data_IF_201621220923
#
_entry.id   IF_201621220923
#
_cell.length_a   1.000
_cell.length_b   1.000
_cell.length_c   1.000
_cell.angle_alpha   90.00
_cell.angle_beta   90.00
_cell.angle_gamma   90.00
#
_symmetry.space_group_name_H-M   'P 1'
#
loop_
_entity.id
_entity.type
_entity.pdbx_description
1 polymer ?
#
# COMPACT_ATOMS: atom_id res chain seq x y z
N UNK A 1 -13.48 -13.35 -28.40
CA UNK A 1 -12.96 -14.30 -28.11
C UNK A 1 -13.59 -15.35 -28.53
N UNK A 2 -12.82 -16.39 -27.73
CA UNK A 2 -13.69 -17.18 -27.73
C UNK A 2 -13.61 -17.85 -27.59
N UNK A 3 -14.32 -18.42 -27.66
CA UNK A 3 -14.99 -19.39 -26.77
C UNK A 3 -14.49 -20.73 -26.64
N UNK A 4 -13.88 -21.14 -25.70
CA UNK A 4 -12.74 -22.36 -25.46
C UNK A 4 -13.48 -23.54 -25.77
N UNK A 5 -13.16 -24.96 -25.66
CA UNK A 5 -13.65 -26.15 -26.23
C UNK A 5 -14.31 -26.33 -25.76
N UNK A 6 -15.40 -25.84 -24.79
CA UNK A 6 -16.75 -26.27 -24.33
C UNK A 6 -17.86 -25.50 -24.76
N UNK A 7 -17.27 -24.29 -25.30
CA UNK A 7 -18.25 -23.15 -25.96
C UNK A 7 -18.19 -22.04 -24.93
N UNK A 8 -17.80 -22.36 -23.95
CA UNK A 8 -17.57 -21.01 -22.72
C UNK A 8 -15.96 -20.66 -23.24
N UNK A 9 -16.06 -19.29 -22.79
CA UNK A 9 -14.37 -18.80 -23.21
C UNK A 9 -13.98 -18.44 -21.14
N UNK A 10 -12.58 -19.38 -21.58
CA UNK A 10 -11.75 -19.17 -20.52
C UNK A 10 -11.94 -17.88 -19.71
N UNK A 11 -12.13 -17.79 -18.76
CA UNK A 11 -12.05 -16.64 -17.95
C UNK A 11 -11.62 -16.49 -16.72
N UNK A 12 -10.28 -15.71 -17.06
CA UNK A 12 -9.43 -15.54 -16.04
C UNK A 12 -9.69 -14.42 -15.30
N UNK A 13 -10.16 -14.92 -13.93
CA UNK A 13 -10.48 -13.61 -13.01
C UNK A 13 -9.14 -13.20 -12.37
N UNK A 14 -8.63 -11.72 -12.78
CA UNK A 14 -8.01 -11.27 -12.10
C UNK A 14 -7.84 -11.37 -10.19
N UNK A 15 -7.30 -11.93 -9.79
CA UNK A 15 -7.20 -12.20 -8.25
C UNK A 15 -6.85 -10.70 -7.41
N UNK A 16 -7.65 -9.97 -6.94
CA UNK A 16 -6.89 -8.24 -6.58
C UNK A 16 -5.91 -8.35 -4.95
N UNK A 17 -4.92 -7.86 -5.17
CA UNK A 17 -4.02 -7.74 -4.44
C UNK A 17 -4.07 -6.30 -3.53
N UNK A 18 -3.36 -6.53 -2.58
CA UNK A 18 -2.91 -5.25 -2.01
C UNK A 18 -1.40 -5.20 -1.33
N UNK A 19 -1.08 -3.92 -1.48
CA UNK A 19 0.07 -4.03 -0.06
C UNK A 19 -0.30 -2.94 0.59
N UNK A 20 -0.15 -3.86 2.15
CA UNK A 20 0.04 -2.96 2.85
C UNK A 20 1.22 -2.72 4.19
N UNK A 21 1.44 -1.27 4.29
CA UNK A 21 2.46 -1.14 4.77
C UNK A 21 2.10 -0.23 6.36
N UNK A 22 2.66 -0.69 6.86
CA UNK A 22 2.60 -0.79 8.35
C UNK A 22 3.64 0.10 8.80
N UNK A 23 2.75 1.36 9.72
CA UNK A 23 3.92 2.81 10.24
C UNK A 23 3.72 2.23 11.47
N UNK A 24 5.24 1.73 12.36
CA UNK A 24 5.35 1.48 13.53
C UNK A 24 5.26 3.08 14.15
N UNK A 25 5.12 3.40 15.76
CA UNK A 25 4.90 4.68 16.35
C UNK A 25 5.92 5.36 16.08
N UNK A 26 6.05 6.72 15.18
CA UNK A 26 7.23 7.30 14.85
C UNK A 26 7.87 8.41 16.11
N UNK A 27 8.68 8.62 16.21
CA UNK A 27 9.78 9.40 17.12
C UNK A 27 9.05 10.99 17.16
N UNK A 28 8.74 11.42 16.05
CA UNK A 28 7.95 12.42 15.69
C UNK A 28 7.15 12.56 14.79
N UNK A 29 5.65 11.82 15.57
CA UNK A 29 4.53 11.76 14.24
C UNK A 29 4.30 13.21 13.53
N UNK A 30 4.46 14.42 13.95
CA UNK A 30 4.49 15.66 13.13
C UNK A 30 5.33 15.62 11.90
N UNK A 31 6.61 15.33 12.20
CA UNK A 31 6.98 14.90 11.22
C UNK A 31 7.07 14.31 10.16
N UNK A 32 6.55 12.85 10.82
CA UNK A 32 5.91 11.86 9.64
C UNK A 32 4.69 12.48 8.77
N UNK A 33 3.68 13.11 9.70
CA UNK A 33 2.54 13.58 8.62
C UNK A 33 2.69 14.63 7.95
N UNK A 34 3.94 15.41 8.07
CA UNK A 34 4.32 16.73 7.38
C UNK A 34 5.12 15.66 5.73
N UNK A 35 5.60 14.24 6.10
CA UNK A 35 6.14 14.19 4.69
C UNK A 35 4.79 13.37 3.92
N UNK A 36 4.30 12.35 5.08
CA UNK A 36 3.23 11.65 4.13
C UNK A 36 2.24 12.79 3.62
N UNK A 37 2.40 13.88 4.21
CA UNK A 37 1.15 14.59 3.43
C UNK A 37 1.58 15.88 2.40
N UNK A 38 2.77 15.43 2.22
CA UNK A 38 3.84 16.43 1.66
C UNK A 38 3.11 16.33 0.00
N UNK A 39 3.34 17.50 -1.04
CA UNK A 39 3.12 17.40 -2.31
C UNK A 39 3.75 16.46 -2.91
N UNK A 40 5.27 16.37 -2.47
CA UNK A 40 6.14 15.58 -3.12
C UNK A 40 6.15 13.98 -3.00
N UNK A 41 5.02 13.58 -1.91
CA UNK A 41 4.95 12.18 -1.42
C UNK A 41 3.47 11.88 -2.40
N UNK A 42 3.08 12.50 -2.46
CA UNK A 42 1.60 12.70 -3.20
C UNK A 42 1.58 12.74 -4.75
N UNK A 43 2.63 13.20 -5.19
CA UNK A 43 3.11 12.97 -6.58
C UNK A 43 3.26 11.57 -7.30
N UNK A 44 4.24 11.36 -5.99
CA UNK A 44 5.24 10.43 -6.22
C UNK A 44 4.37 9.22 -6.31
N UNK A 45 3.13 9.26 -5.30
CA UNK A 45 1.65 8.22 -5.26
C UNK A 45 1.20 8.25 -6.39
N UNK A 46 1.47 9.03 -7.35
CA UNK A 46 0.26 9.48 -8.51
C UNK A 46 0.79 9.06 -9.54
N UNK A 47 1.73 8.52 -9.49
CA UNK A 47 3.28 8.27 -10.95
C UNK A 47 3.33 6.39 -10.64
N UNK A 48 2.53 6.06 -9.70
CA UNK A 48 3.00 4.59 -9.68
C UNK A 48 1.76 3.45 -10.57
N UNK A 49 2.13 2.77 -11.18
CA UNK A 49 1.08 3.04 -12.24
C UNK A 49 -0.15 1.64 -11.71
N UNK A 50 -1.20 1.73 -12.17
CA UNK A 50 -2.21 0.62 -12.38
C UNK A 50 -2.56 0.49 -10.39
N UNK A 51 -2.66 1.64 -9.95
CA UNK A 51 -2.76 1.40 -8.54
C UNK A 51 -4.45 1.81 -8.69
N UNK A 52 -5.37 1.09 -7.55
CA UNK A 52 -6.86 0.66 -8.08
C UNK A 52 -7.80 1.97 -7.06
N UNK A 53 -6.82 1.96 -5.98
CA UNK A 53 -7.49 2.68 -4.69
C UNK A 53 -6.25 2.64 -3.54
N UNK A 54 -6.73 3.82 -2.56
CA UNK A 54 -5.28 3.67 -1.66
C UNK A 54 -6.79 3.67 -0.36
N UNK A 55 -6.42 3.35 0.88
CA UNK A 55 -6.70 3.67 1.70
C UNK A 55 -5.98 3.86 3.01
N UNK A 56 -6.17 5.00 3.35
CA UNK A 56 -5.19 5.30 4.97
C UNK A 56 -6.01 5.14 6.40
N UNK A 57 -5.47 4.62 7.06
CA UNK A 57 -5.71 4.95 8.27
C UNK A 57 -4.87 5.19 9.74
N UNK A 58 -5.14 5.79 10.41
CA UNK A 58 -4.63 5.72 12.02
C UNK A 58 -5.16 5.09 12.67
N UNK A 59 -4.21 4.26 13.27
CA UNK A 59 -4.47 3.06 14.48
C UNK A 59 -4.66 4.12 15.72
N UNK A 60 -6.36 3.13 16.25
CA UNK A 60 -6.56 4.11 17.43
C UNK A 60 -5.45 3.28 18.98
N UNK A 61 -5.28 3.63 19.74
CA UNK A 61 -4.50 3.94 20.74
C UNK A 61 -5.45 2.53 21.79
N UNK A 62 -4.75 1.40 22.44
CA UNK A 62 -5.87 0.00 22.91
C UNK A 62 -6.60 1.29 24.20
N UNK A 63 -7.77 0.00 24.83
CA UNK A 63 -8.43 0.92 25.49
C UNK A 63 -8.10 1.88 26.18
N UNK A 64 -6.63 0.73 27.08
CA UNK A 64 -6.69 1.72 28.58
C UNK A 64 -5.55 2.50 28.09
N UNK A 65 -5.56 3.39 26.83
CA UNK A 65 -5.04 4.83 26.57
C UNK A 65 -3.26 3.88 26.09
N UNK A 66 -2.67 3.29 26.21
CA UNK A 66 -2.08 2.34 25.82
C UNK A 66 -1.11 2.37 24.24
N UNK A 67 -0.29 2.57 23.67
CA UNK A 67 0.28 3.15 22.32
C UNK A 67 0.23 1.37 21.83
N UNK A 68 -0.62 1.29 20.73
CA UNK A 68 -0.63 0.16 19.95
C UNK A 68 1.04 -0.03 19.19
N UNK A 69 1.23 -1.23 18.20
CA UNK A 69 2.58 -1.59 17.76
C UNK A 69 2.54 -0.58 16.32
N UNK A 70 1.52 -0.03 16.24
CA UNK A 70 1.09 0.58 14.60
C UNK A 70 0.86 2.06 14.80
N UNK A 71 1.24 2.90 14.28
CA UNK A 71 0.54 4.26 14.55
C UNK A 71 -0.37 4.32 13.16
N UNK A 72 -0.01 4.00 11.71
CA UNK A 72 -1.19 4.12 10.61
C UNK A 72 -0.30 2.48 9.72
N UNK A 73 -2.08 2.56 9.44
CA UNK A 73 -1.72 1.69 7.97
C UNK A 73 -2.05 1.95 6.60
N UNK A 74 -1.32 1.95 5.37
CA UNK A 74 -1.84 2.07 4.29
C UNK A 74 -1.97 0.89 3.40
N UNK A 75 -2.92 1.08 2.70
CA UNK A 75 -3.59 0.16 1.60
C UNK A 75 -3.59 0.30 -0.08
N UNK A 76 -2.37 -0.27 -0.41
CA UNK A 76 -2.67 0.22 -1.76
C UNK A 76 -2.84 -1.16 -2.60
N UNK A 77 -4.18 -0.73 -3.52
CA UNK A 77 -4.75 -1.71 -4.04
C UNK A 77 -4.10 -2.03 -6.06
N UNK A 78 -3.95 -3.41 -5.98
CA UNK A 78 -3.70 -3.16 -7.17
C UNK A 78 -4.81 -5.03 -8.16
N UNK A 79 -5.25 -4.32 -9.07
CA UNK A 79 -5.74 -5.66 -10.25
C UNK A 79 -5.02 -7.09 -10.21
N UNK A 80 -4.00 -7.45 -9.99
CA UNK A 80 -3.42 -8.99 -9.46
C UNK A 80 -2.10 -8.33 -9.22
N UNK A 81 -1.63 -9.82 -8.72
CA UNK A 81 -0.21 -10.30 -8.17
C UNK A 81 1.16 -9.21 -9.12
N UNK A 82 0.67 -9.58 -10.51
CA UNK A 82 2.08 -9.73 -11.72
C UNK A 82 1.65 -7.81 -11.69
N UNK A 83 0.56 -7.60 -11.51
CA UNK A 83 0.48 -6.19 -12.11
C UNK A 83 1.15 -5.25 -10.89
N UNK A 84 0.69 -5.80 -9.62
CA UNK A 84 1.29 -5.08 -8.35
C UNK A 84 3.04 -5.23 -8.53
N UNK A 85 3.56 -6.32 -8.80
CA UNK A 85 5.21 -6.63 -8.76
C UNK A 85 5.78 -5.41 -9.89
N UNK A 86 5.27 -5.21 -10.77
CA UNK A 86 5.68 -4.64 -11.69
C UNK A 86 5.79 -3.04 -11.61
N UNK A 87 4.09 -2.43 -11.04
CA UNK A 87 4.36 -1.45 -10.12
C UNK A 87 5.12 -0.76 -9.28
N UNK A 88 5.69 -1.90 -8.35
CA UNK A 88 6.29 -1.72 -6.67
C UNK A 88 7.74 -1.68 -7.90
N UNK A 89 8.06 -2.11 -8.44
CA UNK A 89 9.59 -1.95 -9.33
C UNK A 89 9.50 -0.61 -10.24
N UNK A 90 8.99 0.10 -9.83
CA UNK A 90 8.97 1.26 -11.38
C UNK A 90 9.77 1.99 -9.86
N UNK A 91 10.67 3.21 -10.08
CA UNK A 91 11.87 4.30 -10.01
C UNK A 91 10.33 4.90 -8.68
N UNK A 92 9.03 5.21 -9.18
CA UNK A 92 8.67 5.91 -7.84
C UNK A 92 8.02 5.54 -6.90
N UNK A 93 8.27 3.75 -6.98
CA UNK A 93 7.55 3.67 -5.96
C UNK A 93 9.18 3.51 -4.90
N UNK A 94 10.09 3.00 -5.50
CA UNK A 94 11.37 3.20 -5.21
C UNK A 94 11.42 4.47 -3.91
N UNK A 95 11.37 5.56 -4.60
CA UNK A 95 11.48 7.00 -3.66
C UNK A 95 10.23 6.56 -2.76
N UNK A 96 9.15 6.59 -3.03
CA UNK A 96 7.84 6.32 -2.05
C UNK A 96 8.40 6.02 -1.02
N UNK A 97 8.64 4.60 -1.31
CA UNK A 97 9.20 4.01 0.16
C UNK A 97 10.03 4.34 0.33
N UNK A 98 11.13 4.71 0.03
CA UNK A 98 12.30 5.20 0.56
C UNK A 98 11.89 6.51 1.88
N UNK A 99 11.34 7.04 1.15
CA UNK A 99 10.53 8.26 1.66
C UNK A 99 10.06 8.59 2.68
N UNK A 100 8.63 7.33 3.14
CA UNK A 100 8.24 6.96 3.73
C UNK A 100 9.31 5.96 4.94
N UNK A 101 10.06 5.35 4.78
CA UNK A 101 10.67 4.58 5.17
C UNK A 101 11.87 5.72 6.31
N UNK A 102 12.35 6.71 5.76
CA UNK A 102 13.21 7.48 6.73
C UNK A 102 12.10 8.28 7.50
N UNK A 103 11.42 8.56 6.99
CA UNK A 103 9.90 9.49 7.83
C UNK A 103 9.54 8.60 8.90
N UNK A 104 9.30 7.34 8.74
CA UNK A 104 9.04 6.20 9.63
C UNK A 104 9.95 5.55 11.05
N UNK A 105 10.38 6.88 11.80
CA UNK A 105 11.31 6.80 12.80
C UNK A 105 11.00 5.71 13.93
N UNK A 106 9.83 4.77 14.02
CA UNK A 106 9.59 3.39 14.75
C UNK A 106 9.95 2.29 13.99
N UNK A 107 9.53 2.85 12.87
CA UNK A 107 10.07 1.44 12.01
C UNK A 107 8.71 1.15 10.93
N UNK A 108 9.11 0.42 9.80
CA UNK A 108 8.34 0.53 8.73
C UNK A 108 7.96 -1.08 8.19
N UNK A 109 7.07 -1.50 7.27
CA UNK A 109 6.90 -2.92 7.22
C UNK A 109 5.70 -2.86 5.94
N UNK A 110 6.28 -3.63 4.70
CA UNK A 110 5.12 -3.63 3.43
C UNK A 110 5.19 -5.63 3.39
N UNK A 111 3.40 -5.32 3.14
CA UNK A 111 3.09 -6.78 3.26
C UNK A 111 2.27 -7.12 1.57
N UNK A 112 2.52 -7.64 0.99
CA UNK A 112 1.66 -7.95 -0.54
C UNK A 112 0.89 -9.11 0.05
N UNK A 113 -0.25 -9.37 0.09
CA UNK A 113 -1.41 -10.20 0.10
C UNK A 113 -2.70 -10.77 -0.96
N UNK A 114 -3.01 -11.32 -1.41
CA UNK A 114 -4.27 -11.58 -1.87
C UNK A 114 -5.28 -11.12 -0.91
N UNK A 115 -6.11 -10.58 -1.73
CA UNK A 115 -7.44 -10.36 -1.12
C UNK A 115 -8.23 -11.44 -1.02
N UNK A 116 -8.38 -12.28 0.24
CA UNK A 116 -9.77 -13.33 -0.55
C UNK A 116 -11.20 -12.70 -0.08
N UNK A 117 -12.31 -13.35 -0.67
CA UNK A 117 -13.93 -12.78 -0.35
C UNK A 117 -14.11 -13.52 1.19
#
# INVERSE_FOLDING_TARGET
MEASLWGSPVIIVAVPVKLTIIVDNPKDPGAFEAHYNSPANKELLGKIPNIQRVEAAKVFPKEDGSPTPAYRTIDVYFPDYAIACAALGSPEAGELAGGLAQAATGGIRFLLSDIED
#
